data_IF_729826417152
#
_entry.id   IF_729826417152
#
_cell.length_a   1.000
_cell.length_b   1.000
_cell.length_c   1.000
_cell.angle_alpha   90.00
_cell.angle_beta   90.00
_cell.angle_gamma   90.00
#
_symmetry.space_group_name_H-M   'P 1'
#
loop_
_entity.id
_entity.type
_entity.pdbx_description
1 polymer ?
#
# COMPACT_ATOMS: atom_id res chain seq x y z
N UNK A 1 23.29 -9.22 -14.81
CA UNK A 1 22.13 -9.58 -14.20
C UNK A 1 22.25 -8.95 -12.94
N UNK A 2 23.78 -9.36 -12.11
CA UNK A 2 23.11 -9.26 -10.56
C UNK A 2 23.54 -7.42 -10.04
N UNK A 3 23.91 -6.91 -11.13
CA UNK A 3 24.33 -5.79 -11.03
C UNK A 3 22.63 -4.62 -10.65
N UNK A 4 22.07 -5.63 -11.64
CA UNK A 4 20.38 -4.39 -11.72
C UNK A 4 19.46 -5.06 -10.60
N UNK A 5 19.74 -6.37 -10.24
CA UNK A 5 19.37 -6.78 -8.69
C UNK A 5 20.00 -6.22 -7.32
N UNK A 6 20.89 -5.77 -7.60
CA UNK A 6 21.67 -4.65 -6.47
C UNK A 6 20.77 -3.53 -6.62
N UNK A 7 20.54 -2.88 -7.73
CA UNK A 7 20.20 -1.44 -7.71
C UNK A 7 19.00 -1.66 -7.19
N UNK A 8 18.04 -2.57 -7.70
CA UNK A 8 16.88 -2.91 -7.46
C UNK A 8 16.64 -3.21 -6.05
N UNK A 9 17.47 -3.81 -5.36
CA UNK A 9 17.46 -4.24 -4.04
C UNK A 9 17.55 -2.97 -3.14
N UNK A 10 18.51 -2.17 -3.43
CA UNK A 10 18.91 -0.94 -3.05
C UNK A 10 17.52 -0.10 -2.74
N UNK A 11 17.29 0.33 -4.39
CA UNK A 11 15.57 0.94 -4.47
C UNK A 11 14.87 0.62 -3.16
N UNK A 12 14.33 -0.62 -3.44
CA UNK A 12 13.43 -1.05 -2.43
C UNK A 12 13.51 -1.25 -0.51
N UNK A 13 14.58 -1.52 -0.78
CA UNK A 13 15.49 -0.83 0.82
C UNK A 13 14.91 0.65 1.66
N UNK A 14 15.56 1.82 0.58
CA UNK A 14 15.22 2.78 0.48
C UNK A 14 13.84 2.97 0.77
N UNK A 15 12.81 2.66 -0.11
CA UNK A 15 11.62 2.87 0.14
C UNK A 15 11.00 2.37 1.19
N UNK A 16 11.17 0.94 1.82
CA UNK A 16 11.21 0.43 2.98
C UNK A 16 11.58 1.85 4.48
N UNK A 17 12.74 2.27 4.39
CA UNK A 17 13.08 3.25 5.15
C UNK A 17 12.70 4.14 5.48
N UNK A 18 12.29 4.59 3.62
CA UNK A 18 11.30 6.17 3.94
C UNK A 18 9.85 5.88 4.32
N UNK A 19 9.23 5.11 4.51
CA UNK A 19 8.65 4.51 5.07
C UNK A 19 8.03 4.13 6.33
N UNK A 20 9.27 3.50 6.86
CA UNK A 20 9.11 3.18 7.81
C UNK A 20 9.57 4.42 8.90
N UNK A 21 9.78 5.47 8.05
CA UNK A 21 10.95 6.76 9.35
C UNK A 21 9.50 7.35 8.98
N UNK A 22 8.68 7.94 8.02
CA UNK A 22 7.56 8.59 8.23
C UNK A 22 6.35 7.88 8.94
N UNK A 23 6.10 6.83 9.25
CA UNK A 23 5.60 6.22 9.93
C UNK A 23 6.08 6.55 11.32
N UNK A 24 6.60 6.13 11.91
CA UNK A 24 7.87 5.96 12.73
C UNK A 24 7.34 7.48 13.61
N UNK A 25 7.78 8.55 12.72
CA UNK A 25 7.61 9.99 13.16
C UNK A 25 6.44 10.86 13.02
N UNK A 26 5.45 9.83 13.39
CA UNK A 26 3.74 10.37 12.84
C UNK A 26 3.36 11.23 14.11
N UNK A 27 4.44 11.15 15.04
CA UNK A 27 3.85 12.25 16.46
C UNK A 27 4.54 13.64 16.15
N UNK A 28 5.54 13.19 15.11
CA UNK A 28 6.30 14.70 14.96
C UNK A 28 5.98 15.42 14.12
N UNK A 29 5.20 14.69 12.84
CA UNK A 29 5.45 15.09 11.25
C UNK A 29 3.84 14.33 11.35
N UNK A 30 3.51 15.73 10.58
CA UNK A 30 1.99 15.36 9.78
C UNK A 30 1.69 14.01 8.85
N UNK A 31 0.76 13.18 8.81
CA UNK A 31 0.57 11.73 8.35
C UNK A 31 1.14 11.98 6.98
N UNK A 32 0.18 13.26 6.09
CA UNK A 32 0.16 13.26 4.78
C UNK A 32 1.58 14.33 4.28
N UNK A 33 2.23 14.51 5.26
CA UNK A 33 3.13 15.55 4.97
C UNK A 33 4.47 13.81 4.61
N UNK A 34 4.70 13.48 6.18
CA UNK A 34 5.54 12.27 6.58
C UNK A 34 5.40 11.33 5.02
N UNK A 35 3.90 10.74 4.92
CA UNK A 35 4.03 9.89 3.73
C UNK A 35 3.74 9.75 2.28
N UNK A 36 3.97 11.45 2.02
CA UNK A 36 3.92 11.93 0.96
C UNK A 36 5.18 12.09 0.23
N UNK A 37 5.85 12.59 1.14
CA UNK A 37 7.81 12.76 0.91
C UNK A 37 7.93 11.40 1.23
N UNK A 38 7.43 10.34 1.75
CA UNK A 38 8.35 8.64 1.46
C UNK A 38 7.98 8.36 0.46
N UNK A 39 6.86 8.73 -0.22
CA UNK A 39 6.53 8.48 -1.35
C UNK A 39 7.01 9.00 -2.81
N UNK A 40 7.65 9.95 -2.83
CA UNK A 40 8.53 10.72 -3.17
C UNK A 40 9.69 10.62 -3.35
N UNK A 41 10.13 10.29 -2.00
CA UNK A 41 11.63 9.28 -2.01
C UNK A 41 11.45 7.90 -2.68
N UNK A 42 10.66 7.18 -2.19
CA UNK A 42 10.31 5.64 -2.86
C UNK A 42 10.46 6.12 -4.45
N UNK A 43 9.31 6.94 -5.17
CA UNK A 43 9.81 7.36 -6.89
C UNK A 43 10.83 7.36 -7.00
N UNK A 44 11.49 8.80 -6.53
CA UNK A 44 13.18 9.10 -7.01
C UNK A 44 14.08 7.82 -7.05
N UNK A 45 14.04 7.15 -5.88
CA UNK A 45 14.89 5.69 -5.44
C UNK A 45 14.74 4.45 -6.79
N UNK A 46 13.21 4.56 -6.94
CA UNK A 46 12.65 3.48 -8.09
C UNK A 46 13.27 3.95 -9.70
N UNK A 47 13.27 5.77 -9.87
CA UNK A 47 13.21 6.10 -10.65
C UNK A 47 14.73 6.39 -11.21
N UNK A 48 15.84 6.06 -10.00
CA UNK A 48 17.21 5.69 -10.27
C UNK A 48 17.97 4.39 -10.48
N UNK A 49 16.69 3.30 -9.50
CA UNK A 49 17.22 2.39 -9.49
C UNK A 49 16.20 1.09 -10.16
N UNK A 50 15.81 0.86 -10.37
CA UNK A 50 14.45 0.50 -11.10
C UNK A 50 13.61 0.94 -12.65
N UNK A 51 14.50 2.02 -12.97
CA UNK A 51 13.29 2.28 -14.31
C UNK A 51 12.94 1.03 -15.28
N UNK A 52 13.45 -0.12 -15.26
CA UNK A 52 13.08 -1.20 -16.32
C UNK A 52 11.66 -1.68 -15.57
N UNK A 53 11.77 -2.09 -14.46
CA UNK A 53 10.48 -2.52 -13.50
C UNK A 53 9.68 -1.55 -14.25
N UNK A 54 9.70 -0.23 -13.93
CA UNK A 54 8.72 0.78 -14.15
C UNK A 54 8.45 0.49 -15.67
N UNK A 55 9.11 0.31 -16.73
CA UNK A 55 8.22 0.34 -17.73
C UNK A 55 7.77 -0.85 -18.44
N UNK A 56 8.42 -1.94 -17.29
CA UNK A 56 7.09 -3.25 -17.94
C UNK A 56 5.75 -3.30 -17.43
N UNK A 57 5.64 -2.52 -15.92
CA UNK A 57 4.40 -2.54 -15.45
C UNK A 57 3.23 -1.42 -16.30
N UNK A 58 4.16 -0.65 -16.63
CA UNK A 58 3.51 0.70 -17.28
C UNK A 58 2.82 0.18 -18.68
N UNK A 59 2.14 -1.00 -19.02
CA UNK A 59 1.52 -1.42 -20.52
C UNK A 59 0.23 -1.27 -20.10
N UNK A 60 -0.30 -0.27 -20.74
CA UNK A 60 -1.77 -0.13 -21.23
C UNK A 60 -2.72 -1.53 -20.59
N UNK A 61 -3.46 -1.23 -19.53
CA UNK A 61 -4.40 -1.95 -18.98
C UNK A 61 -5.60 -2.55 -20.17
N UNK A 62 -5.53 -3.86 -20.04
CA UNK A 62 -6.59 -4.35 -20.02
C UNK A 62 -7.87 -4.36 -19.31
N UNK A 63 -9.13 -3.44 -19.91
CA UNK A 63 -10.15 -2.92 -19.41
C UNK A 63 -11.06 -4.07 -18.52
N UNK A 64 -10.68 -5.14 -18.71
CA UNK A 64 -11.03 -6.57 -17.78
C UNK A 64 -9.79 -6.58 -16.63
N UNK A 65 -9.19 -5.79 -16.63
CA UNK A 65 -7.82 -5.83 -15.14
C UNK A 65 -8.86 -4.47 -14.22
N UNK A 66 -9.33 -3.55 -15.04
CA UNK A 66 -10.03 -2.78 -14.35
C UNK A 66 -11.05 -2.34 -13.47
N UNK A 67 -11.49 -3.85 -14.53
CA UNK A 67 -12.77 -4.07 -13.87
C UNK A 67 -12.81 -4.71 -12.57
N UNK A 68 -12.07 -6.03 -12.93
CA UNK A 68 -11.06 -7.00 -11.64
C UNK A 68 -10.55 -5.86 -10.48
N UNK A 69 -9.86 -4.92 -10.57
CA UNK A 69 -9.76 -3.98 -9.72
C UNK A 69 -10.92 -3.09 -8.97
N UNK A 70 -11.88 -2.47 -9.54
CA UNK A 70 -12.82 -1.83 -9.29
C UNK A 70 -13.66 -2.63 -8.59
N UNK A 71 -13.96 -3.80 -9.21
CA UNK A 71 -14.96 -5.21 -8.35
C UNK A 71 -13.89 -5.67 -6.80
N UNK A 72 -13.20 -5.85 -6.54
CA UNK A 72 -12.54 -5.89 -5.58
C UNK A 72 -12.24 -5.03 -4.62
N UNK A 73 -11.93 -3.89 -4.70
CA UNK A 73 -11.94 -2.58 -3.90
C UNK A 73 -13.26 -2.53 -3.67
N UNK A 74 -14.34 -2.87 -4.39
CA UNK A 74 -15.65 -2.56 -4.14
C UNK A 74 -16.16 -3.32 -2.84
N UNK A 75 -15.92 -4.81 -2.94
CA UNK A 75 -16.30 -5.42 -1.79
C UNK A 75 -15.22 -5.84 -1.08
N UNK A 76 -13.79 -5.09 -0.93
CA UNK A 76 -13.75 -4.93 0.23
C UNK A 76 -13.58 -3.80 1.39
N UNK A 77 -14.31 -2.97 0.41
CA UNK A 77 -14.99 -1.45 1.04
C UNK A 77 -16.18 -1.88 2.13
N UNK A 78 -17.07 -3.02 1.02
CA UNK A 78 -18.35 -3.41 1.80
C UNK A 78 -17.77 -4.43 3.02
N UNK A 79 -16.99 -5.44 2.77
CA UNK A 79 -16.14 -5.86 3.84
C UNK A 79 -15.61 -5.33 4.79
N UNK A 80 -15.14 -4.69 4.88
CA UNK A 80 -14.48 -3.60 6.07
C UNK A 80 -15.79 -2.55 6.96
N UNK A 81 -16.85 -2.50 6.33
CA UNK A 81 -17.69 -1.97 6.83
C UNK A 81 -18.87 -2.92 7.34
N UNK A 82 -18.61 -4.02 7.00
CA UNK A 82 -19.70 -5.32 7.22
C UNK A 82 -18.33 -5.62 8.81
N UNK A 83 -17.39 -5.54 8.73
CA UNK A 83 -16.58 -6.51 9.64
C UNK A 83 -16.00 -5.85 10.86
N UNK A 84 -16.13 -4.15 10.61
CA UNK A 84 -15.68 -3.37 11.54
C UNK A 84 -16.48 -3.53 12.81
N UNK A 85 -18.43 -3.22 12.64
CA UNK A 85 -18.61 -3.86 14.12
C UNK A 85 -18.73 -4.71 14.58
N UNK A 86 -18.69 -5.84 14.25
CA UNK A 86 -18.33 -7.32 14.60
C UNK A 86 -16.66 -7.39 15.14
N UNK A 87 -15.63 -6.80 14.88
CA UNK A 87 -14.45 -6.63 15.35
C UNK A 87 -14.55 -5.63 16.21
N UNK A 88 -15.31 -4.51 16.31
CA UNK A 88 -15.27 -4.42 17.52
C UNK A 88 -16.10 -4.78 18.71
N UNK A 89 -16.80 -5.35 18.65
CA UNK A 89 -17.79 -6.57 19.29
C UNK A 89 -17.22 -7.73 19.39
N UNK A 90 -16.33 -8.14 19.37
CA UNK A 90 -15.63 -9.63 19.52
C UNK A 90 -14.11 -8.93 20.17
N UNK A 91 -13.84 -7.64 19.74
CA UNK A 91 -12.23 -7.04 20.53
C UNK A 91 -12.60 -5.67 20.67
N UNK A 92 -12.85 -4.59 21.33
CA UNK A 92 -12.82 -3.78 21.92
C UNK A 92 -12.02 -2.32 21.46
N UNK A 93 -10.96 -2.97 21.75
CA UNK A 93 -9.63 -1.99 21.86
C UNK A 93 -9.52 -1.62 19.95
N UNK A 94 -10.14 -2.46 19.39
CA UNK A 94 -9.90 -2.13 17.52
C UNK A 94 -10.99 -0.80 17.74
N UNK A 95 -12.10 -0.34 17.98
CA UNK A 95 -12.44 0.98 18.19
C UNK A 95 -11.80 1.80 18.51
N UNK A 96 -10.46 1.95 19.28
CA UNK A 96 -9.84 2.93 19.84
C UNK A 96 -8.77 3.08 18.74
N UNK A 97 -7.86 2.19 17.99
CA UNK A 97 -6.91 1.97 17.11
C UNK A 97 -7.22 2.50 16.09
N UNK A 98 -8.93 2.38 15.81
CA UNK A 98 -9.71 2.83 14.15
C UNK A 98 -9.75 4.32 14.53
N UNK A 99 -10.40 4.74 15.70
CA UNK A 99 -10.45 5.97 16.11
C UNK A 99 -8.96 6.93 15.92
N UNK A 100 -7.85 6.26 16.49
CA UNK A 100 -6.69 7.08 16.61
C UNK A 100 -5.65 7.09 15.05
N UNK A 101 -6.55 6.08 14.17
CA UNK A 101 -6.12 6.04 12.51
C UNK A 101 -6.80 7.39 11.87
N UNK A 102 -8.06 7.79 12.26
CA UNK A 102 -8.83 8.58 11.43
C UNK A 102 -8.47 9.72 12.30
N UNK A 103 -8.01 9.93 13.59
CA UNK A 103 -7.46 11.25 13.70
C UNK A 103 -6.60 11.63 13.36
N UNK A 104 -5.73 10.99 12.77
CA UNK A 104 -4.37 10.71 12.03
C UNK A 104 -4.82 11.38 10.33
N UNK A 105 -5.31 10.91 10.00
CA UNK A 105 -6.16 11.13 8.42
C UNK A 105 -6.68 12.41 8.72
N UNK A 106 -7.41 13.01 9.77
CA UNK A 106 -8.09 14.49 9.91
C UNK A 106 -7.33 15.40 9.78
N UNK A 107 -5.61 15.04 10.43
CA UNK A 107 -5.16 16.05 10.09
C UNK A 107 -4.96 17.12 9.49
N UNK A 108 -5.24 18.21 9.53
CA UNK A 108 -4.79 19.28 8.03
C UNK A 108 -3.89 18.76 7.04
N UNK A 109 -4.14 18.65 5.51
CA UNK A 109 -5.13 19.62 5.07
C UNK A 109 -6.84 18.79 5.09
N UNK A 110 -6.97 17.10 5.84
CA UNK A 110 -7.85 16.64 5.68
C UNK A 110 -7.69 15.47 4.58
N UNK A 111 -8.12 14.40 4.68
CA UNK A 111 -8.28 13.31 3.92
C UNK A 111 -8.65 13.71 1.79
N UNK A 112 -9.95 14.21 2.38
CA UNK A 112 -10.51 15.30 1.07
C UNK A 112 -9.81 16.02 -0.30
N UNK A 113 -8.82 17.40 1.10
CA UNK A 113 -7.84 18.17 0.26
C UNK A 113 -6.65 17.12 0.08
N UNK A 114 -6.09 16.23 1.00
CA UNK A 114 -4.99 15.49 0.69
C UNK A 114 -5.28 14.20 -0.48
N UNK A 115 -6.36 14.69 -1.00
CA UNK A 115 -6.70 13.29 -1.94
C UNK A 115 -5.47 13.07 -3.10
N UNK A 116 -4.69 14.63 -3.80
CA UNK A 116 -3.41 14.24 -4.60
C UNK A 116 -2.47 13.68 -3.72
N UNK A 117 -2.00 14.00 -2.63
CA UNK A 117 -0.95 13.04 -1.99
C UNK A 117 -1.53 11.29 -1.75
N UNK A 118 -2.89 11.64 -1.42
CA UNK A 118 -3.36 9.76 -1.02
C UNK A 118 -3.02 9.30 -2.77
N UNK A 119 -3.28 9.69 -3.81
CA UNK A 119 -3.04 9.36 -4.92
C UNK A 119 -1.51 8.56 -5.21
N UNK A 120 -1.33 9.74 -4.44
CA UNK A 120 0.52 9.71 -4.63
C UNK A 120 1.15 8.17 -4.16
N UNK A 121 0.95 8.55 -3.03
CA UNK A 121 1.31 7.61 -1.87
C UNK A 121 0.83 5.75 -2.51
N UNK A 122 -0.37 5.87 -2.62
CA UNK A 122 -0.65 4.58 -3.39
C UNK A 122 0.08 4.19 -4.81
N UNK A 123 0.25 4.95 -5.64
CA UNK A 123 0.62 4.71 -6.47
C UNK A 123 2.55 4.57 -6.16
N UNK A 124 3.00 5.24 -5.23
CA UNK A 124 4.21 4.69 -4.91
C UNK A 124 4.54 3.33 -3.94
N UNK A 125 3.39 2.56 -2.96
CA UNK A 125 3.28 1.71 -2.74
C UNK A 125 3.37 0.86 -4.00
N UNK A 126 1.90 0.79 -4.50
CA UNK A 126 1.94 -0.53 -5.69
C UNK A 126 2.86 -0.71 -6.34
N UNK A 127 3.99 0.27 -6.98
CA UNK A 127 5.08 0.34 -7.55
C UNK A 127 6.11 0.05 -6.78
N UNK A 128 6.12 0.03 -5.62
CA UNK A 128 7.36 -0.45 -4.79
C UNK A 128 6.98 -2.31 -4.19
N UNK A 129 5.76 -2.10 -3.86
CA UNK A 129 5.42 -3.46 -2.80
C UNK A 129 4.99 -4.24 -4.15
N UNK A 130 4.32 -4.36 -4.94
CA UNK A 130 3.67 -5.31 -6.36
C UNK A 130 4.62 -5.15 -7.47
N UNK A 131 5.37 -3.78 -7.61
CA UNK A 131 6.28 -3.82 -8.78
C UNK A 131 7.08 -4.31 -8.49
N UNK A 132 8.27 -3.46 -7.54
CA UNK A 132 9.97 -4.13 -7.36
C UNK A 132 9.94 -5.25 -6.37
N UNK A 133 9.28 -5.36 -5.57
CA UNK A 133 9.51 -6.14 -4.08
C UNK A 133 9.33 -7.46 -4.86
N UNK A 134 7.71 -7.62 -5.55
CA UNK A 134 7.24 -9.30 -6.23
C UNK A 134 8.57 -9.42 -7.35
N UNK A 135 8.66 -8.48 -8.47
CA UNK A 135 9.19 -8.70 -9.86
C UNK A 135 10.77 -8.91 -9.38
N UNK A 136 10.99 -8.82 -8.19
CA UNK A 136 12.98 -9.00 -7.71
C UNK A 136 12.49 -10.61 -7.12
N UNK A 137 11.86 -10.95 -6.28
CA UNK A 137 11.88 -11.95 -5.33
C UNK A 137 11.47 -13.06 -6.13
N UNK A 138 10.35 -12.77 -7.41
CA UNK A 138 9.42 -14.02 -8.10
C UNK A 138 11.13 -14.52 -8.89
N UNK A 139 12.32 -14.50 -9.37
CA UNK A 139 13.60 -14.58 -9.72
C UNK A 139 14.19 -15.95 -8.84
N UNK A 140 13.73 -15.70 -7.73
CA UNK A 140 14.73 -17.05 -6.74
C UNK A 140 13.25 -17.40 -5.79
N UNK A 141 11.71 -17.19 -5.53
CA UNK A 141 11.27 -17.88 -5.15
C UNK A 141 9.85 -18.09 -5.99
N UNK A 142 9.80 -17.57 -7.43
CA UNK A 142 8.41 -17.23 -7.88
C UNK A 142 7.65 -16.71 -7.34
N UNK A 143 6.37 -16.57 -8.05
CA UNK A 143 5.74 -15.47 -8.21
C UNK A 143 4.59 -15.03 -6.55
N UNK A 144 4.27 -16.21 -6.10
CA UNK A 144 2.96 -16.65 -5.27
C UNK A 144 4.26 -16.20 -3.76
N UNK A 145 5.35 -17.04 -4.15
CA UNK A 145 6.11 -16.81 -2.92
C UNK A 145 6.85 -15.48 -2.35
N UNK A 146 7.12 -15.00 -3.57
CA UNK A 146 7.07 -13.25 -3.66
C UNK A 146 6.46 -12.44 -3.46
N UNK A 147 5.39 -12.64 -3.70
CA UNK A 147 3.96 -11.78 -3.37
C UNK A 147 3.83 -12.11 -1.95
N UNK A 148 4.27 -12.93 -0.93
CA UNK A 148 4.33 -13.48 0.62
C UNK A 148 5.22 -12.40 1.09
N UNK A 149 6.55 -12.56 0.31
CA UNK A 149 7.64 -11.75 0.64
C UNK A 149 7.39 -10.52 0.85
N UNK A 150 6.73 -9.37 -0.27
CA UNK A 150 6.71 -8.50 -0.35
C UNK A 150 5.48 -7.92 0.62
N UNK A 151 4.23 -8.59 1.19
CA UNK A 151 3.44 -8.62 1.97
C UNK A 151 3.79 -8.27 2.96
N UNK A 152 5.09 -9.36 3.85
CA UNK A 152 5.36 -8.87 4.91
C UNK A 152 6.56 -7.81 4.99
N UNK A 153 7.20 -7.32 3.96
CA UNK A 153 7.54 -5.66 3.76
C UNK A 153 6.99 -4.61 3.71
N UNK A 154 5.59 -5.05 3.00
CA UNK A 154 4.29 -3.68 3.24
C UNK A 154 4.01 -3.36 4.92
N UNK A 155 4.09 -4.66 5.81
CA UNK A 155 3.78 -4.79 7.15
C UNK A 155 4.29 -3.67 7.70
N UNK A 156 5.83 -4.10 7.65
CA UNK A 156 6.65 -3.16 8.27
C UNK A 156 6.96 -1.81 8.46
N UNK A 157 6.15 -0.42 7.65
CA UNK A 157 5.89 0.86 8.38
C UNK A 157 4.79 0.85 8.96
N UNK A 158 4.07 -0.39 9.10
CA UNK A 158 2.90 -0.48 10.13
C UNK A 158 3.43 -0.89 11.49
N UNK A 159 4.08 -1.58 11.24
CA UNK A 159 5.07 -2.05 12.98
C UNK A 159 5.64 -0.89 13.41
N UNK A 160 6.35 -0.03 12.33
CA UNK A 160 6.84 1.32 12.83
C UNK A 160 6.12 2.82 13.46
N UNK A 161 4.43 2.32 12.31
CA UNK A 161 3.62 2.98 13.07
C UNK A 161 2.80 2.47 14.67
N UNK A 162 3.58 0.99 15.06
CA UNK A 162 3.37 0.58 16.43
C UNK A 162 1.64 0.45 16.80
N UNK A 163 1.22 0.33 15.34
CA UNK A 163 -0.90 -0.06 15.19
C UNK A 163 -0.67 -1.20 15.18
N UNK A 164 -1.37 -2.58 15.97
CA UNK A 164 -1.42 -3.60 15.96
C UNK A 164 -2.80 -3.92 14.72
N UNK A 165 -3.43 -2.85 14.54
CA UNK A 165 -4.90 -3.12 13.90
C UNK A 165 -4.19 -2.76 12.62
N UNK A 166 -3.45 -2.15 12.12
CA UNK A 166 -3.03 -1.97 10.92
C UNK A 166 -1.83 -2.65 10.28
N UNK A 167 -1.11 -3.61 10.79
CA UNK A 167 0.10 -4.58 11.04
C UNK A 167 -0.99 -5.37 10.76
N UNK A 168 -2.30 -5.72 10.87
CA UNK A 168 -3.07 -7.12 10.50
C UNK A 168 -3.59 -6.74 8.95
N UNK A 169 -4.05 -5.87 8.84
CA UNK A 169 -5.01 -4.43 7.61
C UNK A 169 -4.05 -4.89 6.65
N UNK A 170 -2.51 -4.26 6.84
CA UNK A 170 -1.61 -4.44 5.77
C UNK A 170 -0.83 -5.92 5.26
N UNK A 171 -1.12 -6.38 6.06
CA UNK A 171 -0.93 -7.72 5.67
C UNK A 171 -1.92 -8.51 5.00
N UNK A 172 -3.13 -8.38 5.14
CA UNK A 172 -4.09 -8.84 4.62
C UNK A 172 -4.66 -7.73 3.13
N UNK A 173 -4.41 -6.96 3.60
CA UNK A 173 -4.61 -5.79 1.90
C UNK A 173 -2.96 -6.37 1.12
N UNK A 174 -1.99 -6.72 1.70
CA UNK A 174 -1.09 -7.33 0.76
C UNK A 174 -0.79 -8.40 0.31
N UNK A 175 -1.57 -9.29 0.57
CA UNK A 175 -1.58 -10.79 0.16
C UNK A 175 -2.35 -10.07 -0.63
N UNK A 176 -3.60 -9.70 -0.76
CA UNK A 176 -4.90 -9.86 -1.56
C UNK A 176 -4.08 -8.83 -3.08
N UNK A 177 -3.83 -7.53 -2.59
CA UNK A 177 -3.27 -6.68 -4.06
C UNK A 177 -2.06 -7.61 -4.37
N UNK A 178 -1.76 -8.57 -3.50
CA UNK A 178 -0.29 -8.71 -4.17
C UNK A 178 -0.90 -10.43 -4.83
N UNK A 179 -1.94 -11.05 -4.63
CA UNK A 179 -2.47 -11.93 -5.25
C UNK A 179 -3.73 -11.66 -6.43
N UNK A 180 -3.80 -10.23 -6.73
CA UNK A 180 -4.03 -9.31 -7.76
C UNK A 180 -3.28 -9.33 -8.61
N UNK A 181 -1.55 -8.72 -8.54
CA UNK A 181 -0.75 -8.62 -9.16
C UNK A 181 -0.53 -10.07 -10.00
N UNK A 182 0.27 -10.75 -8.61
CA UNK A 182 0.04 -12.33 -9.33
C UNK A 182 -0.52 -12.78 -10.80
N UNK A 183 -1.69 -12.66 -10.50
CA UNK A 183 -3.22 -13.10 -11.33
C UNK A 183 -3.00 -12.24 -12.72
N UNK A 184 -3.19 -10.79 -12.67
CA UNK A 184 -3.38 -10.06 -13.52
C UNK A 184 -2.02 -10.06 -14.38
N UNK A 185 -0.72 -10.18 -13.87
CA UNK A 185 0.58 -9.82 -14.25
C UNK A 185 0.83 -8.33 -14.72
N UNK A 186 0.42 -7.13 -13.92
CA UNK A 186 0.45 -5.89 -13.61
C UNK A 186 0.30 -5.41 -12.50
N UNK A 187 -0.11 -3.89 -12.57
CA UNK A 187 -0.40 -3.61 -11.73
C UNK A 187 -1.98 -2.86 -11.40
N UNK A 188 -2.69 -2.30 -13.25
CA UNK A 188 -3.68 -1.71 -12.91
C UNK A 188 -4.47 -2.43 -11.74
N UNK A 189 -4.85 -3.62 -12.02
CA UNK A 189 -5.86 -4.59 -10.88
C UNK A 189 -5.46 -4.15 -9.17
N UNK A 190 -4.45 -4.32 -9.00
CA UNK A 190 -4.00 -4.01 -7.60
C UNK A 190 -4.73 -2.52 -7.25
N UNK A 191 -3.72 -1.75 -8.16
CA UNK A 191 -4.00 0.02 -8.12
C UNK A 191 -4.94 0.54 -7.78
N UNK A 192 -5.92 -0.05 -8.77
CA UNK A 192 -7.41 0.16 -9.29
C UNK A 192 -8.16 -0.14 -7.41
N UNK A 193 -7.86 -1.40 -7.15
CA UNK A 193 -8.59 -2.14 -5.64
C UNK A 193 -8.13 -1.02 -4.60
N UNK A 194 -7.03 -0.89 -4.76
CA UNK A 194 -6.37 0.14 -3.48
C UNK A 194 -6.84 1.38 -3.44
N UNK A 195 -7.15 1.87 -4.54
CA UNK A 195 -7.46 3.48 -4.68
C UNK A 195 -8.98 3.60 -4.65
N UNK A 196 -9.86 2.21 -4.79
CA UNK A 196 -11.11 2.05 -4.66
C UNK A 196 -11.42 2.21 -3.36
N UNK A 197 -10.71 1.39 -2.82
CA UNK A 197 -10.89 0.96 -0.85
C UNK A 197 -10.79 2.07 -0.38
N UNK A 198 -8.92 2.46 -0.07
CA UNK A 198 -8.37 4.03 0.25
C UNK A 198 -9.83 5.08 -0.08
N UNK A 199 -10.06 5.21 -1.00
CA UNK A 199 -11.22 6.34 -1.26
C UNK A 199 -12.56 5.99 -0.20
N UNK A 200 -12.81 5.09 -0.56
CA UNK A 200 -14.23 5.00 0.29
C UNK A 200 -14.38 4.95 1.77
N UNK A 201 -13.36 4.09 1.96
CA UNK A 201 -13.29 3.73 3.80
C UNK A 201 -12.39 5.23 3.67
N UNK A 202 -11.45 5.58 3.55
CA UNK A 202 -10.85 6.88 4.32
C UNK A 202 -11.13 8.21 3.81
N UNK A 203 -12.07 8.21 2.77
CA UNK A 203 -12.63 9.87 2.20
C UNK A 203 -13.93 9.81 2.34
N UNK A 204 -14.68 8.63 1.67
CA UNK A 204 -16.11 9.18 1.21
C UNK A 204 -16.98 8.19 2.27
N UNK A 205 -16.71 7.29 3.09
CA UNK A 205 -18.16 6.57 3.99
C UNK A 205 -16.92 5.75 5.32
N UNK A 206 -16.36 7.14 5.55
CA UNK A 206 -15.35 6.28 7.18
C UNK A 206 -16.25 5.73 7.68
N UNK A 207 -15.58 4.58 8.53
CA UNK A 207 -16.29 3.81 9.45
C UNK A 207 -16.08 4.36 10.67
N UNK A 208 -15.35 5.55 11.42
CA UNK A 208 -15.34 6.41 12.37
C UNK A 208 -15.33 7.73 11.82
#
# INVERSE_FOLDING_TARGET
>A
MERLERVEAVALAASVAAFCVAMGLREVLNIWIGTGAAALTALLALWFGARPVLRSNFRSPAAKNLLVGLSVGVLMSIATWWLYPISVSLFPPIQTEVETLYALLRQAPGPVRAFPVLLLVVAAEELVWRGVAIDLFSKSLGPWRAMVVSALLYVLPQVALRSPLLIIVALCCGLLWGALRVQTKGLAAPLVAHLVWNNLVFVWHPVA
#
